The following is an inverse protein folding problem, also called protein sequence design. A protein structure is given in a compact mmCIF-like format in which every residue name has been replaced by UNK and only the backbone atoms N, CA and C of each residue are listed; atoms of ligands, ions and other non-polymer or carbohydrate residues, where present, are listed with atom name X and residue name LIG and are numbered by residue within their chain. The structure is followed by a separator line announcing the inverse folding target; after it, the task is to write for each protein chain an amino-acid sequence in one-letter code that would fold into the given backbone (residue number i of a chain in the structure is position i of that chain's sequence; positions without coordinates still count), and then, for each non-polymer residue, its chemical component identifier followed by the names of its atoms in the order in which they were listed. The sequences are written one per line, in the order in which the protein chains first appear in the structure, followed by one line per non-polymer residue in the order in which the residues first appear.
data_IF_377880827654
#
_entry.id   IF_377880827654
#
_cell.length_a   1.000
_cell.length_b   1.000
_cell.length_c   1.000
_cell.angle_alpha   90.00
_cell.angle_beta   90.00
_cell.angle_gamma   90.00
#
_symmetry.space_group_name_H-M   'P 1'
#
loop_
_entity.id
_entity.type
_entity.pdbx_description
1 polymer ?
#
# COMPACT_ATOMS: atom_id res chain seq x y z
N UNK A 1 -8.72 3.52 -5.56
CA UNK A 1 -8.68 3.79 -7.68
C UNK A 1 -8.02 5.62 -7.53
N UNK A 2 -7.29 5.60 -8.90
CA UNK A 2 -6.73 7.17 -8.75
C UNK A 2 -7.42 8.18 -8.51
N UNK A 3 -6.65 9.17 -7.42
CA UNK A 3 -7.45 10.36 -7.01
C UNK A 3 -7.55 11.60 -7.82
N UNK A 4 -6.27 11.75 -8.69
CA UNK A 4 -5.75 12.77 -9.58
C UNK A 4 -4.73 13.62 -9.21
N UNK A 5 -4.37 14.52 -9.93
CA UNK A 5 -3.31 15.37 -9.41
C UNK A 5 -2.19 14.81 -9.56
N UNK A 6 -0.89 15.73 -8.25
CA UNK A 6 0.63 15.27 -8.30
C UNK A 6 0.98 13.73 -7.43
N UNK A 7 1.79 12.83 -7.66
CA UNK A 7 2.64 11.94 -6.65
C UNK A 7 1.75 12.14 -5.10
N UNK A 8 2.19 13.16 -4.69
CA UNK A 8 2.28 13.27 -3.03
C UNK A 8 0.75 13.57 -3.10
N UNK A 9 -0.03 14.54 -3.60
CA UNK A 9 -1.47 14.13 -3.45
C UNK A 9 -2.10 13.17 -3.49
N UNK A 10 -1.55 12.28 -4.65
CA UNK A 10 -2.41 11.22 -4.71
C UNK A 10 -2.05 9.92 -2.96
N UNK A 11 -0.68 9.58 -3.21
CA UNK A 11 -0.47 9.17 -1.82
C UNK A 11 -0.88 9.61 -0.86
N UNK A 12 -0.76 10.49 -0.56
CA UNK A 12 -1.71 11.49 0.56
C UNK A 12 -3.19 10.78 0.78
N UNK A 13 -3.78 10.68 -0.22
CA UNK A 13 -5.06 10.85 -0.72
C UNK A 13 -5.34 8.98 0.06
N UNK A 14 -4.45 8.34 -0.52
CA UNK A 14 -4.39 6.92 -0.29
C UNK A 14 -4.05 6.58 1.43
N UNK A 15 -3.44 7.30 1.97
CA UNK A 15 -3.07 7.32 3.53
C UNK A 15 -4.49 8.00 4.25
N UNK A 16 -5.27 8.53 3.81
CA UNK A 16 -6.09 8.85 4.50
C UNK A 16 -7.62 7.82 4.40
N UNK A 17 -7.77 7.32 3.10
CA UNK A 17 -8.22 5.54 2.63
C UNK A 17 -8.17 5.01 3.86
N UNK A 18 -7.21 4.67 3.93
CA UNK A 18 -6.14 3.33 4.86
C UNK A 18 -6.50 3.72 6.04
N UNK A 19 -6.82 5.03 6.60
CA UNK A 19 -7.18 5.65 8.10
C UNK A 19 -8.09 5.25 8.28
N UNK A 20 -9.04 5.73 7.48
CA UNK A 20 -11.00 5.46 7.20
C UNK A 20 -11.07 3.83 7.72
N UNK A 21 -10.28 3.20 6.56
CA UNK A 21 -10.60 1.84 6.62
C UNK A 21 -9.88 1.09 8.16
N UNK A 22 -9.04 1.21 8.61
CA UNK A 22 -8.33 1.21 10.10
C UNK A 22 -10.07 1.46 11.20
N UNK A 23 -9.85 2.67 10.88
CA UNK A 23 -11.37 3.11 11.56
C UNK A 23 -12.70 2.61 11.56
N UNK A 24 -13.36 2.66 10.61
CA UNK A 24 -14.41 1.51 10.17
C UNK A 24 -14.19 -0.03 10.61
N UNK A 25 -13.12 -1.03 11.08
CA UNK A 25 -12.90 -2.16 11.47
C UNK A 25 -12.76 -2.09 13.15
N UNK A 26 -12.12 -1.40 13.85
CA UNK A 26 -12.32 -0.70 14.84
C UNK A 26 -14.01 -0.58 15.39
N UNK A 27 -14.67 0.08 14.63
CA UNK A 27 -16.11 0.33 14.69
C UNK A 27 -17.17 -0.92 14.65
N UNK A 28 -16.51 -1.60 14.78
CA UNK A 28 -17.44 -2.46 14.59
C UNK A 28 -16.98 -3.87 15.67
N UNK A 29 -18.03 -4.69 16.14
CA UNK A 29 -17.56 -5.67 17.35
C UNK A 29 -16.63 -6.52 16.86
N UNK A 30 -16.04 -7.11 17.29
CA UNK A 30 -15.28 -8.48 17.68
C UNK A 30 -15.39 -9.31 16.13
N UNK A 31 -16.48 -9.79 16.71
CA UNK A 31 -17.29 -11.17 16.01
C UNK A 31 -17.65 -11.23 14.64
N UNK A 32 -17.81 -9.71 14.16
CA UNK A 32 -19.02 -8.79 12.99
C UNK A 32 -18.02 -9.37 11.39
N UNK A 33 -18.80 -9.97 10.84
CA UNK A 33 -18.19 -10.70 9.65
C UNK A 33 -17.65 -9.53 8.39
N UNK A 34 -18.49 -8.40 8.49
CA UNK A 34 -17.73 -7.20 8.12
C UNK A 34 -16.39 -6.16 7.69
N UNK A 35 -15.74 -6.90 9.24
CA UNK A 35 -14.56 -6.66 9.64
C UNK A 35 -13.60 -7.60 8.65
N UNK A 36 -14.06 -8.47 8.13
CA UNK A 36 -13.13 -9.47 7.09
C UNK A 36 -13.80 -8.50 6.03
N UNK A 37 -14.56 -8.23 5.02
CA UNK A 37 -14.36 -7.74 4.18
C UNK A 37 -13.65 -6.16 3.98
N UNK A 38 -13.68 -5.07 5.54
CA UNK A 38 -13.06 -4.36 5.67
C UNK A 38 -11.78 -4.54 5.44
N UNK A 39 -10.80 -5.62 6.59
CA UNK A 39 -9.61 -6.15 6.36
C UNK A 39 -9.21 -6.58 4.99
N UNK A 40 -10.02 -7.24 4.03
CA UNK A 40 -9.84 -7.43 2.48
C UNK A 40 -9.56 -6.35 1.65
N UNK A 41 -10.31 -5.20 2.05
CA UNK A 41 -10.17 -3.85 1.44
C UNK A 41 -9.01 -3.24 1.83
N UNK A 42 -8.54 -2.81 2.92
CA UNK A 42 -7.08 -2.43 3.74
C UNK A 42 -6.33 -3.10 2.97
N UNK A 43 -5.99 -4.58 3.23
CA UNK A 43 -5.26 -5.55 2.20
C UNK A 43 -4.81 -5.00 0.71
N UNK A 44 -6.12 -4.74 0.06
CA UNK A 44 -5.96 -4.18 -1.59
C UNK A 44 -5.27 -3.12 -1.67
N UNK A 45 -5.85 -2.17 -0.81
CA UNK A 45 -5.54 -0.52 -0.73
C UNK A 45 -3.90 -0.79 -0.31
N UNK A 46 -3.38 -1.20 0.52
CA UNK A 46 -1.59 -1.24 0.94
C UNK A 46 -1.19 -1.52 -0.09
N UNK A 47 -1.20 -3.02 -0.29
CA UNK A 47 -0.91 -3.82 -1.42
C UNK A 47 -0.50 -3.07 -3.01
N UNK A 48 -1.07 -2.32 -3.12
CA UNK A 48 -1.04 -1.57 -4.60
C UNK A 48 -0.85 -0.21 -4.24
N UNK A 49 -0.76 0.41 -3.02
CA UNK A 49 0.12 1.93 -2.79
C UNK A 49 1.36 1.30 -3.10
N UNK A 50 1.70 0.12 -2.22
CA UNK A 50 3.12 -0.10 -1.48
C UNK A 50 3.79 -0.25 -3.09
N UNK A 51 3.28 -1.31 -4.03
CA UNK A 51 4.00 -1.67 -5.12
C UNK A 51 4.29 -0.58 -5.76
N UNK A 52 3.01 0.52 -6.30
CA UNK A 52 3.53 1.76 -7.08
C UNK A 52 4.39 2.57 -6.61
N UNK A 53 4.42 2.60 -4.95
CA UNK A 53 5.78 3.56 -4.68
C UNK A 53 6.97 2.81 -4.76
N UNK A 54 6.95 1.34 -4.62
CA UNK A 54 8.39 0.55 -5.22
C UNK A 54 9.04 0.63 -6.74
N UNK A 55 7.94 1.18 -7.34
CA UNK A 55 8.01 0.69 -8.66
C UNK A 55 8.36 2.44 -9.36
N UNK A 56 7.87 3.77 -8.87
CA UNK A 56 8.36 4.37 -9.16
C UNK A 56 8.29 5.85 -8.29
N UNK A 57 7.85 5.63 -7.21
CA UNK A 57 8.04 6.55 -5.85
C UNK A 57 9.71 6.74 -5.45
N UNK A 58 9.88 5.79 -4.76
CA UNK A 58 11.19 5.15 -4.23
C UNK A 58 12.18 5.60 -5.17
N UNK A 59 11.83 4.82 -6.66
CA UNK A 59 13.31 5.19 -7.68
C UNK A 59 13.45 6.72 -7.62
N UNK A 60 12.48 7.36 -8.10
CA UNK A 60 12.47 9.02 -8.03
C UNK A 60 13.09 9.62 -6.43
N UNK A 61 13.23 9.10 -5.98
CA UNK A 61 14.10 9.81 -4.46
C UNK A 61 15.13 8.80 -4.08
N UNK A 62 15.41 8.02 -4.64
CA UNK A 62 16.94 7.24 -4.82
C UNK A 62 17.79 8.21 -6.16
N UNK A 63 16.95 8.85 -6.92
CA UNK A 63 17.61 9.21 -8.62
C UNK A 63 17.50 11.40 -7.71
N UNK A 64 16.74 11.80 -7.10
CA UNK A 64 16.65 13.21 -6.98
C UNK A 64 16.94 13.81 -5.55
N UNK A 65 16.82 12.73 -4.61
CA UNK A 65 17.12 13.52 -2.87
C UNK A 65 18.23 12.78 -2.57
N UNK A 66 19.02 13.58 -1.71
CA UNK A 66 20.38 13.25 -1.25
C UNK A 66 20.07 12.50 -0.46
N UNK A 67 20.73 11.66 0.18
CA UNK A 67 20.85 10.36 1.13
C UNK A 67 19.18 9.44 0.64
N UNK A 68 18.75 9.19 -0.82
CA UNK A 68 17.72 8.54 -0.96
C UNK A 68 18.05 7.40 -1.05
N UNK A 69 19.19 7.06 -1.37
CA UNK A 69 19.31 4.89 -1.11
C UNK A 69 19.17 4.84 0.01
N UNK A 70 19.22 5.46 1.07
CA UNK A 70 18.79 5.17 2.61
C UNK A 70 17.65 5.13 2.88
N UNK A 71 17.01 6.80 2.25
CA UNK A 71 15.65 7.03 2.83
C UNK A 71 14.66 5.71 1.93
N UNK A 72 14.62 5.35 0.79
CA UNK A 72 14.22 4.33 -0.08
C UNK A 72 14.26 2.87 0.44
N UNK A 73 15.54 2.25 1.07
CA UNK A 73 15.68 1.04 1.47
C UNK A 73 15.19 0.80 3.15
N UNK A 74 15.04 1.76 3.30
CA UNK A 74 14.02 1.68 4.97
C UNK A 74 12.57 2.09 4.69
N UNK A 75 12.22 2.39 3.67
CA UNK A 75 10.24 2.31 3.39
C UNK A 75 10.29 0.86 2.66
N UNK A 76 11.08 0.72 1.86
CA UNK A 76 11.03 -0.83 1.53
C UNK A 76 11.00 -2.02 2.41
N UNK A 77 11.70 -1.50 3.13
CA UNK A 77 12.52 -2.63 4.71
C UNK A 77 10.72 -2.56 5.38
N UNK A 78 9.86 -1.41 5.55
CA UNK A 78 8.78 -0.86 6.41
C UNK A 78 7.30 -1.70 5.66
N UNK A 79 7.52 -1.54 4.17
CA UNK A 79 6.67 -2.18 3.25
C UNK A 79 6.58 -3.75 3.58
N UNK A 80 7.75 -4.63 3.72
CA UNK A 80 8.23 -6.06 3.53
C UNK A 80 7.86 -6.46 5.10
N UNK A 81 7.70 -5.52 5.97
CA UNK A 81 6.94 -6.25 7.17
C UNK A 81 5.64 -6.04 7.28
N UNK A 82 4.74 -5.23 7.26
CA UNK A 82 3.43 -4.49 6.71
C UNK A 82 2.92 -6.27 5.52
N UNK A 83 3.22 -6.35 4.81
CA UNK A 83 3.35 -7.15 3.67
C UNK A 83 3.00 -9.04 4.96
N UNK A 84 3.96 -9.00 5.47
CA UNK A 84 4.15 -10.11 6.77
C UNK A 84 2.83 -10.15 7.18
N UNK A 85 2.57 -9.41 7.60
CA UNK A 85 1.59 -8.84 9.03
C UNK A 85 0.15 -9.11 7.71
N UNK A 86 0.38 -8.64 6.46
CA UNK A 86 -1.08 -8.38 5.81
C UNK A 86 -1.30 -10.33 5.50
N UNK A 87 -0.43 -11.02 4.98
CA UNK A 87 0.12 -12.66 4.77
C UNK A 87 -0.61 -13.10 5.89
N UNK A 88 -0.15 -13.00 7.17
CA UNK A 88 -0.59 -13.59 8.39
C UNK A 88 -2.21 -13.31 8.34
N UNK A 89 -2.72 -11.94 8.28
CA UNK A 89 -4.10 -11.50 8.55
C UNK A 89 -5.30 -12.15 7.39
N UNK A 90 -4.46 -13.13 6.05
CA UNK A 90 -5.51 -13.94 5.43
C UNK A 90 -5.92 -14.39 5.60
N UNK A 91 -4.97 -15.52 7.24
CA UNK A 91 -5.48 -16.70 7.63
C UNK A 91 -6.40 -16.22 8.78
N UNK A 92 -6.59 -15.05 9.47
CA UNK A 92 -7.07 -15.28 10.77
C UNK A 92 -9.10 -14.85 10.33
N UNK A 93 -10.12 -15.27 11.33
CA UNK A 93 -11.44 -14.71 11.68
C UNK A 93 -11.13 -13.36 12.45
N UNK A 94 -12.43 -12.45 12.03
CA UNK A 94 -13.34 -11.57 12.66
C UNK A 94 -13.58 -12.47 14.20
N UNK A 95 -12.89 -12.37 15.76
CA UNK A 95 -13.44 -12.75 16.92
C UNK A 95 -11.98 -13.57 17.53
N UNK A 96 -11.50 -13.78 16.32
CA UNK A 96 -10.05 -14.41 16.65
C UNK A 96 -9.15 -13.23 17.65
N UNK A 97 -8.88 -13.62 18.48
CA UNK A 97 -7.59 -12.11 19.44
C UNK A 97 -6.73 -12.21 18.09
N UNK A 98 -6.35 -13.17 17.66
CA UNK A 98 -4.72 -12.66 16.50
C UNK A 98 -5.52 -11.54 15.76
N UNK A 99 -6.79 -11.59 14.91
CA UNK A 99 -7.05 -10.73 14.35
C UNK A 99 -6.97 -9.34 14.82
N UNK A 100 -7.12 -9.08 15.76
CA UNK A 100 -7.01 -7.78 16.66
C UNK A 100 -6.01 -7.27 17.18
N UNK A 101 -5.25 -8.22 16.97
CA UNK A 101 -3.90 -8.20 17.21
C UNK A 101 -3.15 -7.84 15.79
N UNK A 102 -3.30 -8.41 14.90
CA UNK A 102 -2.49 -7.83 13.72
C UNK A 102 -2.90 -6.94 13.12
N UNK A 103 -4.09 -6.16 13.51
CA UNK A 103 -5.17 -4.90 12.90
C UNK A 103 -4.53 -3.55 13.64
N UNK A 104 -4.36 -4.17 15.18
CA UNK A 104 -3.61 -2.97 15.57
C UNK A 104 -2.07 -2.56 15.35
N UNK A 105 -1.53 -4.28 15.16
CA UNK A 105 0.22 -3.82 14.82
C UNK A 105 0.39 -2.99 13.59
N UNK A 106 -0.79 -3.50 12.36
CA UNK A 106 -0.77 -3.21 11.13
C UNK A 106 -0.83 -1.56 11.50
N UNK A 107 -2.00 -1.18 11.85
CA UNK A 107 -1.77 0.40 12.12
C UNK A 107 -1.28 1.23 12.79
N UNK A 108 -0.13 0.81 13.27
CA UNK A 108 0.71 1.32 14.36
C UNK A 108 2.20 1.76 13.13
N UNK A 109 2.17 0.59 12.73
CA UNK A 109 3.28 0.62 11.38
C UNK A 109 3.40 1.02 10.69
N UNK A 110 1.59 1.30 10.11
CA UNK A 110 1.53 2.09 8.88
C UNK A 110 0.92 3.58 9.23
N UNK A 111 0.98 3.59 10.64
CA UNK A 111 1.05 5.04 11.01
C UNK A 111 1.92 5.79 11.02
N UNK A 112 3.23 4.72 11.32
CA UNK A 112 4.73 5.40 11.66
C UNK A 112 5.57 5.29 10.13
N UNK A 113 4.81 4.98 9.35
CA UNK A 113 5.28 4.72 8.36
C UNK A 113 5.20 6.17 6.95
N UNK A 114 3.54 6.32 7.44
CA UNK A 114 2.78 7.36 6.34
C UNK A 114 3.34 8.53 7.41
N UNK A 115 3.65 8.88 8.42
CA UNK A 115 4.04 9.35 9.42
C UNK A 115 5.51 10.14 8.62
N UNK A 116 6.29 8.87 8.49
CA UNK A 116 7.78 9.30 7.77
C UNK A 116 7.79 9.98 6.33
N UNK A 117 7.24 9.41 5.74
CA UNK A 117 6.73 9.91 4.16
C UNK A 117 6.16 11.12 3.83
N UNK A 118 5.07 11.61 4.82
CA UNK A 118 4.24 12.97 4.84
C UNK A 118 5.46 14.17 5.36
N UNK A 119 6.20 13.60 6.15
CA UNK A 119 6.98 14.44 7.24
C UNK A 119 8.14 14.63 6.77
N UNK A 120 9.21 13.58 6.27
CA UNK A 120 10.25 13.79 5.52
C UNK A 120 10.46 13.57 4.49
N UNK A 121 9.98 12.14 3.86
CA UNK A 121 10.46 11.96 1.85
C UNK A 121 9.32 12.79 0.91
N UNK A 122 8.15 13.21 1.44
CA UNK A 122 7.11 14.00 0.82
C UNK A 122 7.84 15.37 0.50
N UNK A 123 8.61 16.40 1.64
CA UNK A 123 8.67 17.45 1.41
C UNK A 123 10.07 17.47 0.89
N UNK A 124 10.71 16.43 0.60
CA UNK A 124 12.37 16.91 0.27
C UNK A 124 12.51 16.61 -1.25
N UNK A 125 10.91 15.56 -1.63
CA UNK A 125 11.13 15.02 -2.76
C UNK A 125 10.40 16.48 -3.68
N UNK A 126 9.88 17.14 -2.89
CA UNK A 126 9.15 18.31 -3.66
C UNK A 126 9.61 19.39 -3.36
N UNK A 127 11.14 19.34 -2.55
CA UNK A 127 12.21 20.43 -2.63
C UNK A 127 12.82 20.46 -4.40
N UNK A 128 12.83 19.08 -4.44
CA UNK A 128 14.08 19.16 -5.40
C UNK A 128 13.36 18.75 -7.03
N UNK A 129 12.21 17.95 -7.53
CA UNK A 129 11.25 17.67 -8.29
C UNK A 129 10.66 18.60 -8.52
N UNK A 130 10.11 19.23 -10.29
CA UNK A 130 9.66 20.27 -10.84
C UNK A 130 8.22 19.87 -10.55
N UNK A 131 7.27 20.66 -10.45
CA UNK A 131 5.79 20.54 -10.32
C UNK A 131 5.49 19.19 -11.94
N UNK A 132 5.56 19.86 -12.87
CA UNK A 132 5.82 18.24 -14.02
C UNK A 132 6.26 17.51 -13.94
N UNK A 133 7.16 16.98 -13.10
CA UNK A 133 7.87 15.87 -12.78
C UNK A 133 6.84 15.29 -11.55
N UNK A 134 6.19 16.17 -11.08
CA UNK A 134 5.92 15.41 -9.53
C UNK A 134 4.58 14.81 -10.32
N UNK A 135 3.32 15.56 -11.41
CA UNK A 135 2.51 15.32 -11.94
C UNK A 135 2.59 14.16 -12.84
N UNK A 136 3.84 14.15 -13.70
CA UNK A 136 4.46 12.82 -14.50
C UNK A 136 4.33 11.24 -13.60
N UNK A 137 4.41 11.64 -12.25
CA UNK A 137 5.15 10.66 -11.17
C UNK A 137 3.66 10.41 -10.43
N UNK A 138 2.70 10.74 -10.02
CA UNK A 138 1.52 10.66 -10.04
C UNK A 138 0.32 9.92 -11.25
N UNK A 139 0.61 10.11 -12.40
CA UNK A 139 0.37 9.29 -13.39
C UNK A 139 0.73 7.80 -13.15
N UNK A 140 1.84 7.76 -13.16
CA UNK A 140 2.67 6.47 -13.14
C UNK A 140 2.09 5.84 -11.97
N UNK A 141 1.73 6.57 -10.90
CA UNK A 141 1.59 5.87 -9.70
C UNK A 141 0.05 4.96 -9.83
N UNK A 142 -0.75 6.56 -10.63
CA UNK A 142 -2.38 5.84 -10.73
C UNK A 142 -1.89 4.68 -11.91
N UNK A 143 -1.44 4.51 -12.92
CA UNK A 143 -1.38 3.16 -13.38
C UNK A 143 -1.10 2.35 -12.64
N UNK A 144 0.07 2.15 -12.03
CA UNK A 144 0.56 1.11 -11.44
C UNK A 144 -0.03 0.20 -10.23
N UNK A 145 -1.11 1.34 -9.74
CA UNK A 145 -1.99 0.90 -8.87
C UNK A 145 -3.49 0.03 -9.14
N UNK A 146 -3.60 0.56 -10.72
CA UNK A 146 -4.40 -0.42 -11.60
C UNK A 146 -4.13 -2.11 -11.96
N UNK A 147 -2.82 -1.98 -11.84
CA UNK A 147 -1.90 -3.30 -12.19
C UNK A 147 -1.56 -4.24 -11.18
N UNK A 148 -1.34 -3.25 -10.28
CA UNK A 148 -0.71 -4.28 -8.82
C UNK A 148 -1.39 -5.51 -8.79
N UNK A 149 -0.84 -6.26 -8.37
CA UNK A 149 -1.54 -7.44 -6.81
C UNK A 149 -2.63 -6.97 -5.69
N UNK A 150 -3.44 -7.89 -5.54
CA UNK A 150 -4.63 -7.34 -4.51
C UNK A 150 -4.65 -8.20 -3.55
N UNK A 151 -3.84 -9.22 -3.30
CA UNK A 151 -2.89 -10.20 -2.03
C UNK A 151 -1.65 -10.37 -1.85
N UNK A 152 -0.78 -9.75 -0.62
CA UNK A 152 0.41 -9.95 -0.29
C UNK A 152 1.39 -11.38 -1.23
N UNK A 153 2.17 -10.84 -1.22
CA UNK A 153 3.38 -11.90 -1.97
C UNK A 153 4.68 -11.48 -1.38
N UNK A 154 5.00 -12.02 -0.11
CA UNK A 154 6.01 -11.81 0.80
C UNK A 154 7.30 -11.70 -0.12
N UNK A 155 7.59 -12.86 -0.76
CA UNK A 155 8.42 -13.44 -0.98
C UNK A 155 8.93 -13.13 -2.79
N UNK A 156 7.61 -12.10 -3.31
CA UNK A 156 7.89 -11.39 -4.56
C UNK A 156 8.96 -9.96 -4.89
N UNK A 157 9.68 -10.08 -5.76
CA UNK A 157 10.77 -8.85 -5.94
C UNK A 157 9.97 -7.97 -5.35
N UNK A 158 10.41 -6.16 -4.59
CA UNK A 158 10.31 -5.37 -4.95
C UNK A 158 10.72 -4.25 -4.69
N UNK A 159 11.85 -4.23 -6.17
CA UNK A 159 12.55 -3.76 -6.85
C UNK A 159 12.64 -3.58 -8.64
N UNK A 160 12.81 -2.37 -8.85
CA UNK A 160 12.54 -2.44 -10.21
C UNK A 160 13.94 -3.20 -10.95
N UNK A 161 14.12 -3.78 -11.87
CA UNK A 161 13.17 -3.87 -13.06
C UNK A 161 12.18 -5.46 -12.94
N UNK A 162 12.53 -5.85 -11.73
CA UNK A 162 11.78 -7.37 -11.42
C UNK A 162 10.04 -7.19 -10.86
N UNK A 163 10.04 -6.23 -10.08
CA UNK A 163 8.44 -5.84 -9.27
C UNK A 163 7.78 -5.55 -11.01
N UNK A 164 8.38 -4.51 -11.53
CA UNK A 164 7.36 -4.03 -12.84
C UNK A 164 7.10 -5.48 -13.77
N UNK A 165 8.07 -5.79 -13.77
CA UNK A 165 7.51 -7.28 -14.68
C UNK A 165 7.04 -8.07 -14.39
N UNK A 166 6.57 -8.70 -12.95
CA UNK A 166 5.92 -9.35 -12.53
C UNK A 166 4.76 -9.02 -11.92
N UNK A 167 4.86 -7.84 -11.41
CA UNK A 167 3.48 -7.20 -10.63
C UNK A 167 2.11 -7.28 -10.98
N UNK A 168 2.17 -7.06 -12.89
CA UNK A 168 0.87 -7.31 -13.55
C UNK A 168 0.66 -8.86 -13.93
N UNK A 169 1.47 -9.79 -14.01
CA UNK A 169 0.86 -11.04 -13.77
C UNK A 169 0.49 -11.40 -12.94
N UNK A 170 0.91 -11.15 -11.56
CA UNK A 170 0.38 -11.67 -10.20
C UNK A 170 -0.71 -10.77 -10.24
N UNK A 171 -1.00 -9.70 -10.60
CA UNK A 171 -2.53 -8.75 -10.23
C UNK A 171 -3.34 -9.54 -11.21
N UNK A 172 -3.54 -9.76 -12.21
CA UNK A 172 -4.05 -10.50 -13.05
C UNK A 172 -4.48 -11.72 -12.35
N UNK A 173 -3.84 -12.93 -11.72
CA UNK A 173 -3.89 -14.10 -10.99
C UNK A 173 -4.64 -13.66 -9.73
N UNK A 174 -4.45 -12.95 -9.04
CA UNK A 174 -5.10 -12.27 -7.71
C UNK A 174 -6.84 -11.77 -7.84
N UNK A 175 -7.25 -10.63 -8.99
CA UNK A 175 -8.06 -10.42 -9.35
C UNK A 175 -9.35 -11.40 -10.26
N UNK A 176 -8.62 -12.72 -10.91
CA UNK A 176 -9.20 -13.68 -10.81
C UNK A 176 -9.69 -14.39 -9.85
N UNK A 177 -9.05 -14.55 -8.73
CA UNK A 177 -9.14 -15.15 -7.43
C UNK A 177 -10.49 -14.79 -6.78
N UNK A 178 -9.72 -13.56 -6.89
CA UNK A 178 -10.62 -12.83 -5.60
C UNK A 178 -12.36 -12.40 -6.53
N UNK A 179 -12.32 -12.35 -7.61
CA UNK A 179 -13.83 -12.56 -8.10
C UNK A 179 -14.47 -14.16 -8.16
N UNK A 180 -13.54 -15.28 -8.08
CA UNK A 180 -13.98 -16.37 -7.70
C UNK A 180 -15.18 -16.73 -6.57
N UNK A 181 -13.92 -15.90 -5.30
CA UNK A 181 -13.81 -15.66 -3.78
C UNK A 181 -15.14 -14.58 -3.37
N UNK A 182 -15.31 -13.92 -4.24
CA UNK A 182 -16.23 -12.57 -4.08
C UNK A 182 -15.59 -11.78 -2.52
N UNK A 183 -14.13 -11.94 -3.31
CA UNK A 183 -13.33 -10.92 -2.13
C UNK A 183 -13.52 -9.34 -2.43
N UNK A 184 -13.56 -8.16 -1.82
CA UNK A 184 -13.59 -7.35 -2.38
C UNK A 184 -14.83 -6.68 -3.51
N UNK A 185 -15.87 -7.45 -3.26
CA UNK A 185 -17.23 -6.56 -3.72
C UNK A 185 -17.94 -5.51 -2.87
N UNK A 186 -18.31 -4.65 -3.89
CA UNK A 186 -18.87 -3.80 -3.00
C UNK A 186 -20.30 -3.90 -3.48
N UNK A 187 -21.05 -4.36 -1.79
CA UNK A 187 -22.37 -4.57 -2.71
C UNK A 187 -23.33 -2.80 -3.01
#
# INVERSE_FOLDING_TARGET
MGHGGNVIQELTTDHREVDDLFAQIEALPGPDPQRRELADRLTMELIRHSVAEEEYLYPAVRRYVDGGDDLADKEIADHGEVERMLKELEGCQPGDGQFDTLILRLKNSVTAHVSDEENRLFPLLADVCSADALEELGEKVRSAKQHAPTRPHPSAPDTPPANKILAPGTGMVDRLRDMLTGRGKQD
#
